data_IF_532727328960
#
_entry.id   IF_532727328960
#
_cell.length_a   1.000
_cell.length_b   1.000
_cell.length_c   1.000
_cell.angle_alpha   90.00
_cell.angle_beta   90.00
_cell.angle_gamma   90.00
#
_symmetry.space_group_name_H-M   'P 1'
#
loop_
_entity.id
_entity.type
_entity.pdbx_description
1 polymer ?
#
# COMPACT_ATOMS: atom_id res chain seq x y z
N UNK A 1 1.41 1.74 41.54
CA UNK A 1 0.53 0.94 40.70
C UNK A 1 0.43 1.29 38.92
N UNK A 2 1.37 1.62 39.12
CA UNK A 2 1.94 2.45 37.42
C UNK A 2 2.29 1.13 36.27
N UNK A 3 2.63 -0.08 36.85
CA UNK A 3 3.53 -0.97 35.39
C UNK A 3 2.77 -1.66 34.72
N UNK A 4 1.36 -2.01 35.13
CA UNK A 4 0.35 -2.48 33.98
C UNK A 4 -0.30 -1.60 32.62
N UNK A 5 0.03 -0.63 32.96
CA UNK A 5 -0.65 0.20 31.80
C UNK A 5 0.60 0.06 30.50
N UNK A 6 1.67 -0.29 30.79
CA UNK A 6 2.79 -0.14 29.89
C UNK A 6 2.88 -1.55 29.13
N UNK A 7 2.93 -2.41 29.80
CA UNK A 7 2.39 -3.30 29.30
C UNK A 7 1.14 -4.04 28.28
N UNK A 8 0.16 -3.60 28.77
CA UNK A 8 -1.23 -3.45 27.93
C UNK A 8 -1.33 -2.54 26.71
N UNK A 9 -0.19 -1.03 26.71
CA UNK A 9 -0.11 -0.19 25.32
C UNK A 9 0.49 -1.08 24.74
N UNK A 10 1.80 -1.53 25.12
CA UNK A 10 2.57 -2.57 24.50
C UNK A 10 2.26 -3.46 23.47
N UNK A 11 1.17 -4.81 24.02
CA UNK A 11 0.38 -5.43 23.30
C UNK A 11 -0.33 -4.63 22.40
N UNK A 12 -0.81 -4.01 22.73
CA UNK A 12 -1.77 -3.29 21.61
C UNK A 12 -1.52 -3.19 20.61
N UNK A 13 -0.37 -2.15 20.86
CA UNK A 13 0.47 -1.24 20.13
C UNK A 13 0.86 -2.60 18.61
N UNK A 14 1.83 -3.52 18.98
CA UNK A 14 2.14 -4.75 18.80
C UNK A 14 0.97 -5.51 17.82
N UNK A 15 -0.17 -5.64 17.92
CA UNK A 15 -1.55 -6.43 17.87
C UNK A 15 -2.09 -5.40 16.63
N UNK A 16 -1.96 -4.29 16.70
CA UNK A 16 -2.23 -3.26 15.77
C UNK A 16 -1.29 -3.23 14.37
N UNK A 17 0.11 -3.47 14.80
CA UNK A 17 0.87 -3.23 14.24
C UNK A 17 1.13 -4.61 13.09
N UNK A 18 0.86 -5.63 13.86
CA UNK A 18 0.61 -6.89 12.87
C UNK A 18 -0.51 -6.47 12.17
N UNK A 19 -1.48 -6.23 12.61
CA UNK A 19 -3.29 -5.77 11.71
C UNK A 19 -2.77 -5.33 10.61
N UNK A 20 -1.93 -4.17 10.62
CA UNK A 20 -1.60 -3.11 9.48
C UNK A 20 -0.63 -4.30 8.80
N UNK A 21 0.19 -4.46 8.57
CA UNK A 21 1.16 -5.20 8.53
C UNK A 21 0.22 -6.54 7.50
N UNK A 22 -0.46 -7.07 7.70
CA UNK A 22 -0.79 -8.27 7.61
C UNK A 22 -2.38 -7.67 6.52
N UNK A 23 -2.73 -6.69 6.95
CA UNK A 23 -3.69 -5.96 5.69
C UNK A 23 -2.67 -5.23 4.49
N UNK A 24 -1.62 -4.66 5.03
CA UNK A 24 -0.80 -3.92 3.53
C UNK A 24 -0.13 -5.56 3.18
N UNK A 25 0.29 -6.38 3.39
CA UNK A 25 0.89 -7.37 2.82
C UNK A 25 -0.38 -8.27 1.80
N UNK A 26 -1.76 -8.25 2.16
CA UNK A 26 -3.22 -8.31 1.23
C UNK A 26 -3.71 -7.65 0.43
N UNK A 27 -3.23 -6.40 0.72
CA UNK A 27 -3.95 -4.90 -0.21
C UNK A 27 -2.90 -5.19 -1.26
N UNK A 28 -1.53 -5.35 -1.22
CA UNK A 28 -0.31 -5.24 -1.63
C UNK A 28 -0.46 -6.44 -3.38
N UNK A 29 -0.99 -7.55 -2.51
CA UNK A 29 -0.56 -8.76 -3.33
C UNK A 29 -2.37 -8.80 -4.47
N UNK A 30 -3.45 -8.17 -4.05
CA UNK A 30 -4.43 -7.75 -4.78
C UNK A 30 -4.31 -6.64 -5.76
N UNK A 31 -3.70 -5.44 -5.47
CA UNK A 31 -3.01 -4.64 -6.33
C UNK A 31 -1.87 -4.80 -7.49
N UNK A 32 -0.68 -5.67 -6.64
CA UNK A 32 -0.26 -6.66 -8.02
C UNK A 32 -0.69 -7.66 -8.85
N UNK A 33 -1.78 -8.32 -8.36
CA UNK A 33 -2.48 -9.29 -9.25
C UNK A 33 -3.48 -8.59 -10.34
N UNK A 34 -4.54 -7.64 -9.76
CA UNK A 34 -4.97 -6.83 -10.93
C UNK A 34 -3.98 -6.03 -11.27
N UNK A 35 -3.31 -5.06 -11.04
CA UNK A 35 -2.57 -4.60 -12.16
C UNK A 35 -1.76 -5.25 -13.03
N UNK A 36 -0.80 -6.37 -13.06
CA UNK A 36 -0.51 -7.25 -13.54
C UNK A 36 -1.77 -7.92 -14.86
N UNK A 37 -2.49 -7.88 -14.69
CA UNK A 37 -3.71 -8.75 -15.45
C UNK A 37 -4.31 -7.51 -16.29
N UNK A 38 -4.15 -6.73 -15.69
CA UNK A 38 -4.78 -4.91 -16.62
C UNK A 38 -3.74 -4.98 -17.63
N UNK A 39 -2.52 -5.22 -16.77
CA UNK A 39 -0.94 -4.87 -17.92
C UNK A 39 -0.69 -6.10 -18.88
N UNK A 40 -0.91 -7.43 -18.72
CA UNK A 40 -1.04 -7.98 -19.70
C UNK A 40 -2.81 -8.22 -20.81
N UNK A 41 -3.41 -7.48 -20.60
CA UNK A 41 -4.57 -7.44 -21.21
C UNK A 41 -4.61 -5.86 -22.24
N UNK A 42 -3.84 -5.16 -21.85
CA UNK A 42 -2.98 -4.01 -22.43
C UNK A 42 -1.86 -4.04 -23.51
N UNK A 43 -0.80 -5.13 -22.64
CA UNK A 43 0.17 -5.42 -24.18
C UNK A 43 -0.46 -6.53 -25.59
N UNK A 44 -1.51 -6.85 -25.09
CA UNK A 44 -1.06 -8.30 -25.96
C UNK A 44 -1.87 -8.24 -27.40
N UNK A 45 -1.26 -6.96 -27.95
CA UNK A 45 -1.83 -6.90 -29.68
C UNK A 45 -0.83 -6.22 -29.99
N UNK A 46 0.32 -5.49 -29.81
CA UNK A 46 1.16 -5.14 -30.39
C UNK A 46 2.94 -4.82 -29.87
N UNK A 47 3.13 -5.83 -28.81
CA UNK A 47 4.34 -5.54 -28.79
C UNK A 47 4.91 -7.03 -27.83
N UNK A 48 6.13 -7.92 -28.00
CA UNK A 48 6.03 -8.50 -27.23
C UNK A 48 7.11 -8.25 -25.73
N UNK A 49 6.48 -8.22 -25.13
CA UNK A 49 6.97 -7.74 -23.84
C UNK A 49 7.29 -8.76 -23.33
N UNK A 50 8.45 -9.13 -22.51
CA UNK A 50 8.51 -10.07 -21.98
C UNK A 50 8.04 -10.60 -20.69
N UNK A 51 7.37 -11.60 -20.47
CA UNK A 51 7.03 -11.96 -18.75
C UNK A 51 7.63 -11.07 -17.83
N UNK A 52 9.39 -10.85 -17.67
CA UNK A 52 9.67 -10.35 -17.00
C UNK A 52 9.94 -8.84 -17.00
N UNK A 53 10.01 -8.44 -18.25
CA UNK A 53 9.77 -7.08 -17.83
C UNK A 53 8.06 -6.49 -17.56
N UNK A 54 7.35 -6.90 -18.35
CA UNK A 54 5.90 -6.93 -17.17
C UNK A 54 5.88 -6.82 -15.79
N UNK A 55 6.45 -7.87 -15.49
CA UNK A 55 6.69 -8.15 -13.53
C UNK A 55 7.20 -6.82 -13.23
N UNK A 56 8.59 -6.47 -14.14
CA UNK A 56 9.00 -5.64 -13.48
C UNK A 56 8.74 -4.01 -13.49
N UNK A 57 7.95 -3.92 -15.14
CA UNK A 57 6.77 -2.41 -14.44
C UNK A 57 5.62 -2.63 -13.37
N UNK A 58 5.33 -3.74 -13.39
CA UNK A 58 3.96 -3.95 -12.19
C UNK A 58 4.82 -3.37 -10.91
N UNK A 59 5.80 -4.03 -10.67
CA UNK A 59 6.50 -3.70 -9.25
C UNK A 59 7.15 -2.48 -8.89
N UNK A 60 7.41 -1.95 -9.52
CA UNK A 60 7.62 -0.54 -10.00
C UNK A 60 6.69 0.43 -9.90
N UNK A 61 5.55 0.28 -10.28
CA UNK A 61 4.22 1.05 -9.71
C UNK A 61 3.94 0.85 -8.39
N UNK A 62 3.27 -0.48 -8.27
CA UNK A 62 2.89 -0.75 -6.76
C UNK A 62 3.36 0.40 -5.73
N UNK A 63 4.23 0.85 -5.27
CA UNK A 63 4.43 1.97 -3.98
C UNK A 63 3.61 3.28 -4.67
N UNK A 64 3.46 3.53 -5.73
CA UNK A 64 2.56 4.58 -5.72
C UNK A 64 1.27 4.47 -5.71
N UNK A 65 0.65 2.72 -6.52
CA UNK A 65 -0.54 2.38 -5.82
C UNK A 65 -0.49 2.27 -4.27
N UNK A 66 0.03 2.10 -3.63
CA UNK A 66 0.01 1.61 -2.11
C UNK A 66 -0.38 2.96 -1.44
N UNK A 67 0.16 4.09 -1.83
CA UNK A 67 0.95 5.65 -1.55
C UNK A 67 -0.87 6.47 -1.32
N UNK A 68 -1.60 5.48 -2.34
CA UNK A 68 -3.10 6.12 -2.64
C UNK A 68 -4.23 5.08 -1.83
N UNK A 69 -3.92 4.24 -1.47
CA UNK A 69 -4.29 3.02 -0.38
C UNK A 69 -3.97 2.73 1.05
N UNK A 70 -3.00 4.03 1.36
CA UNK A 70 -2.28 3.79 2.86
C UNK A 70 -3.25 4.00 3.56
N UNK A 71 -4.30 5.13 3.47
CA UNK A 71 -5.60 5.13 4.42
C UNK A 71 -6.41 3.84 4.72
N UNK A 72 -6.78 3.10 4.04
CA UNK A 72 -7.26 2.08 3.75
C UNK A 72 -6.99 1.53 4.39
N UNK A 73 -5.60 0.75 4.37
CA UNK A 73 -4.83 -0.42 4.62
C UNK A 73 -4.96 0.14 6.25
N UNK A 74 -4.03 1.17 6.50
CA UNK A 74 -4.23 1.79 8.38
C UNK A 74 -5.32 1.43 9.19
N UNK A 75 -6.97 2.17 8.00
CA UNK A 75 -8.06 1.66 8.58
C UNK A 75 -8.48 0.52 8.88
N UNK A 76 -8.56 -0.46 7.80
CA UNK A 76 -8.64 -2.11 7.98
C UNK A 76 -8.15 -3.03 8.81
N UNK A 77 -6.43 -2.40 8.82
CA UNK A 77 -5.99 -2.92 9.64
C UNK A 77 -6.14 -2.43 11.24
N UNK A 78 -6.15 -1.58 11.55
CA UNK A 78 -6.67 -1.17 12.90
C UNK A 78 -7.88 -1.70 13.40
N UNK A 79 -8.77 -2.01 12.65
CA UNK A 79 -10.01 -2.63 12.76
C UNK A 79 -10.49 -4.14 12.74
N UNK A 80 -9.45 -4.85 12.01
CA UNK A 80 -8.94 -6.02 12.12
C UNK A 80 -8.30 -6.43 13.35
N UNK A 81 -7.41 -5.64 13.74
CA UNK A 81 -6.63 -5.62 15.02
C UNK A 81 -7.27 -6.11 16.19
N UNK A 82 -8.35 -4.91 16.19
CA UNK A 82 -9.70 -4.47 17.33
C UNK A 82 -10.69 -5.68 17.55
N UNK A 83 -11.03 -5.78 16.03
CA UNK A 83 -12.03 -6.88 16.16
C UNK A 83 -11.55 -8.46 16.68
N UNK A 84 -10.19 -8.43 16.41
CA UNK A 84 -9.32 -9.96 16.69
C UNK A 84 -9.70 -10.29 18.27
N UNK A 85 -8.96 -9.26 18.79
CA UNK A 85 -9.35 -8.83 20.16
C UNK A 85 -10.52 -8.61 20.88
N UNK A 86 -11.46 -8.34 20.08
CA UNK A 86 -13.37 -8.13 20.65
C UNK A 86 -13.36 -9.69 20.55
N UNK A 87 -13.51 -10.38 19.25
CA UNK A 87 -13.47 -11.89 19.37
C UNK A 87 -12.99 -12.60 19.99
N UNK A 88 -11.63 -12.49 20.81
CA UNK A 88 -11.16 -13.00 22.08
C UNK A 88 -11.36 -13.10 23.27
N UNK A 89 -12.28 -12.31 23.53
CA UNK A 89 -13.20 -11.25 24.97
C UNK A 89 -12.03 -10.40 25.61
N UNK A 90 -10.87 -10.19 24.86
CA UNK A 90 -9.56 -9.53 25.58
C UNK A 90 -9.82 -8.70 25.88
N UNK A 91 -10.68 -7.33 25.27
CA UNK A 91 -11.73 -6.26 25.29
C UNK A 91 -12.45 -5.95 26.71
N UNK A 92 -13.15 -6.93 26.80
CA UNK A 92 -14.26 -7.37 27.81
C UNK A 92 -13.48 -7.10 29.10
N UNK A 93 -12.23 -7.90 29.14
CA UNK A 93 -11.63 -8.33 30.23
C UNK A 93 -11.02 -7.08 30.74
N UNK A 94 -10.31 -6.25 29.78
CA UNK A 94 -9.78 -4.97 30.20
C UNK A 94 -11.11 -4.24 30.67
N UNK A 95 -11.89 -3.94 30.27
CA UNK A 95 -13.14 -3.23 30.23
C UNK A 95 -13.53 -3.66 32.18
N UNK A 96 -13.56 -5.10 32.14
CA UNK A 96 -14.12 -5.58 33.27
C UNK A 96 -13.40 -5.02 34.41
N UNK A 97 -11.70 -4.85 34.43
CA UNK A 97 -10.97 -4.52 34.89
C UNK A 97 -11.06 -3.10 35.53
N UNK A 98 -11.63 -2.38 34.61
CA UNK A 98 -11.84 -0.69 35.01
C UNK A 98 -10.89 0.18 34.04
N UNK A 99 -10.54 -0.56 32.68
CA UNK A 99 -9.82 -0.14 31.89
C UNK A 99 -10.54 1.25 31.13
N UNK A 100 -10.31 2.29 30.73
CA UNK A 100 -11.14 2.82 30.04
C UNK A 100 -10.63 2.81 28.47
N UNK A 101 -12.02 3.08 28.10
CA UNK A 101 -11.78 2.66 26.11
C UNK A 101 -10.35 3.55 25.70
N UNK A 102 -10.44 4.38 26.23
CA UNK A 102 -9.46 5.43 25.78
C UNK A 102 -8.03 4.49 25.71
N UNK A 103 -7.41 4.31 27.04
CA UNK A 103 -6.46 3.08 27.17
C UNK A 103 -5.66 2.69 26.42
N UNK A 104 -6.72 2.17 25.89
CA UNK A 104 -6.31 0.95 24.28
C UNK A 104 -6.33 1.25 23.51
N UNK A 105 -7.26 2.59 22.49
CA UNK A 105 -7.28 2.67 21.97
C UNK A 105 -5.98 4.32 21.70
N UNK A 106 -5.54 4.34 22.70
CA UNK A 106 -4.81 5.96 22.36
C UNK A 106 -3.52 5.14 21.15
N UNK A 107 -2.39 3.59 22.04
CA UNK A 107 -1.82 3.21 21.28
C UNK A 107 -1.91 2.54 19.83
N UNK A 108 -3.17 2.09 19.36
CA UNK A 108 -3.75 1.80 18.32
C UNK A 108 -3.70 3.32 17.66
N UNK A 109 -3.58 4.38 17.68
CA UNK A 109 -3.57 5.61 17.24
C UNK A 109 -2.43 6.33 17.05
N UNK A 110 -1.57 5.97 18.22
CA UNK A 110 -0.10 6.53 18.00
C UNK A 110 0.96 5.73 17.08
N UNK A 111 0.27 4.36 16.95
CA UNK A 111 0.66 3.34 16.36
C UNK A 111 0.39 3.71 14.35
N UNK A 112 -0.87 4.16 14.45
CA UNK A 112 -1.31 4.45 12.71
C UNK A 112 -0.79 6.04 12.38
N UNK A 113 -0.93 7.27 13.35
CA UNK A 113 0.09 8.21 13.48
C UNK A 113 1.02 7.99 12.72
N UNK A 114 1.79 7.15 13.58
CA UNK A 114 3.94 7.10 13.47
C UNK A 114 3.53 6.36 11.75
N UNK A 115 2.80 5.37 11.46
CA UNK A 115 2.67 4.62 10.35
C UNK A 115 2.47 5.83 8.84
N UNK A 116 1.61 6.96 9.32
CA UNK A 116 1.25 7.99 8.05
C UNK A 116 2.24 8.57 7.98
N UNK A 117 3.27 9.14 9.17
CA UNK A 117 4.00 10.19 9.06
C UNK A 117 5.27 9.69 8.39
N UNK A 118 5.67 8.25 8.99
CA UNK A 118 6.69 7.52 8.33
C UNK A 118 6.95 7.19 6.49
N UNK A 119 5.14 6.87 6.16
CA UNK A 119 4.63 6.66 4.74
C UNK A 119 5.03 7.81 4.02
N UNK A 120 4.19 8.74 4.16
CA UNK A 120 4.83 10.56 4.18
C UNK A 120 5.83 10.66 3.78
N UNK A 121 6.87 10.92 4.73
CA UNK A 121 8.21 11.55 4.95
C UNK A 121 9.27 10.56 4.00
N UNK A 122 8.94 9.12 3.88
CA UNK A 122 10.04 8.33 3.48
C UNK A 122 9.46 7.37 2.50
N UNK A 123 7.83 7.29 2.17
CA UNK A 123 7.33 6.03 0.98
C UNK A 123 7.27 7.53 0.09
N UNK A 124 6.58 8.54 0.00
CA UNK A 124 6.33 9.42 -1.11
C UNK A 124 7.55 9.50 -2.17
N UNK A 125 9.14 10.21 -1.37
CA UNK A 125 9.83 10.24 -2.10
C UNK A 125 10.76 8.96 -2.96
N UNK A 126 10.30 7.92 -2.51
CA UNK A 126 10.34 6.50 -3.18
C UNK A 126 9.73 6.09 -3.85
N UNK A 127 8.04 5.87 -4.04
CA UNK A 127 6.95 5.94 -4.68
C UNK A 127 7.27 6.22 -6.42
N UNK A 128 7.92 8.22 -5.69
CA UNK A 128 7.89 9.19 -6.76
C UNK A 128 9.00 8.82 -8.03
N UNK A 129 10.23 8.58 -6.96
CA UNK A 129 11.49 8.16 -7.96
C UNK A 129 11.21 7.10 -8.78
N UNK A 130 10.74 5.56 -8.08
CA UNK A 130 10.25 4.63 -8.59
C UNK A 130 9.47 4.77 -10.02
N UNK A 131 8.41 5.66 -10.08
CA UNK A 131 7.14 6.28 -11.16
C UNK A 131 8.08 6.65 -12.17
N UNK A 132 9.21 7.89 -11.68
CA UNK A 132 9.77 8.65 -12.75
C UNK A 132 10.49 7.23 -13.62
N UNK A 133 11.41 6.28 -12.80
CA UNK A 133 12.06 5.03 -13.78
C UNK A 133 10.67 4.26 -14.60
N UNK A 134 9.47 4.66 -13.99
CA UNK A 134 8.78 3.57 -14.62
C UNK A 134 8.49 4.40 -16.02
N UNK A 135 7.86 5.86 -15.67
CA UNK A 135 7.45 6.77 -16.75
C UNK A 135 8.91 6.66 -17.76
N UNK A 136 10.25 6.89 -17.51
CA UNK A 136 11.49 6.60 -18.16
C UNK A 136 11.61 5.22 -19.19
N UNK A 137 11.48 4.31 -18.23
CA UNK A 137 11.00 2.72 -19.32
C UNK A 137 10.01 3.06 -19.98
N UNK A 138 8.80 3.55 -19.86
CA UNK A 138 7.87 3.48 -21.12
C UNK A 138 8.53 4.31 -22.18
N UNK A 139 8.74 5.55 -22.07
CA UNK A 139 9.46 6.44 -22.85
C UNK A 139 10.42 5.81 -24.08
N UNK A 140 11.02 4.72 -23.58
CA UNK A 140 12.06 4.40 -23.96
C UNK A 140 11.53 3.15 -24.74
N UNK A 141 10.16 2.21 -24.30
CA UNK A 141 9.63 1.53 -25.30
C UNK A 141 8.80 1.48 -26.09
N UNK A 142 8.16 3.14 -25.79
CA UNK A 142 6.94 3.52 -27.07
C UNK A 142 7.90 4.48 -28.04
N UNK A 143 7.70 4.17 -29.33
CA UNK A 143 7.88 4.90 -30.62
C UNK A 143 7.26 6.30 -30.19
N UNK A 144 8.19 7.94 -30.23
CA UNK A 144 8.57 8.68 -29.87
C UNK A 144 6.54 9.37 -30.75
N UNK A 145 5.92 10.26 -29.95
CA UNK A 145 4.99 11.01 -29.98
C UNK A 145 5.42 11.58 -31.60
N UNK A 146 6.18 11.83 -31.88
CA UNK A 146 6.67 12.54 -33.44
C UNK A 146 6.80 11.48 -34.25
N UNK A 147 7.02 10.45 -34.17
CA UNK A 147 7.40 9.58 -35.11
C UNK A 147 5.81 9.33 -35.82
N UNK A 148 4.35 9.21 -34.88
CA UNK A 148 3.09 9.32 -35.13
C UNK A 148 2.21 10.19 -35.99
N UNK A 149 3.07 11.52 -36.01
CA UNK A 149 2.95 12.81 -36.22
C UNK A 149 3.67 12.46 -38.17
N UNK A 150 5.02 12.65 -38.40
CA UNK A 150 5.38 11.86 -39.12
C UNK A 150 4.94 11.44 -40.18
N UNK A 151 4.16 9.73 -39.80
CA UNK A 151 3.21 8.76 -40.71
C UNK A 151 1.50 9.31 -41.17
N UNK A 152 1.08 10.63 -40.45
CA UNK A 152 -0.01 11.10 -40.77
C UNK A 152 0.06 12.58 -41.62
N UNK A 153 1.76 12.28 -42.21
CA UNK A 153 1.82 13.24 -43.65
C UNK A 153 1.44 12.93 -44.58
N UNK A 154 0.07 13.06 -45.39
CA UNK A 154 0.32 12.44 -46.95
C UNK A 154 1.46 13.06 -47.25
N UNK A 155 2.03 12.37 -47.96
CA UNK A 155 2.98 12.58 -49.58
C UNK A 155 2.50 13.36 -50.75
N UNK A 156 1.82 15.12 -50.54
CA UNK A 156 1.64 15.46 -51.19
C UNK A 156 3.07 15.74 -52.12
N UNK A 157 2.40 14.58 -53.82
CA UNK A 157 3.67 15.44 -54.31
C UNK A 157 2.94 16.28 -55.12
#
# INVERSE_FOLDING_TARGET
>A
MIMGGTTVSRYVAMRTLRGIGLALIIVTAIIMLVDFVEGSRNIGSDVDISFFELLSLTVLKVPKLIEQTIPFIVLFGVMGALYGMNRRSELIVMRASGLSAWRFLRPALIVSAIIGILWSTVGNPIATNLMTKYETCLLYTSPSPRDRQKSRMPSSA
#
